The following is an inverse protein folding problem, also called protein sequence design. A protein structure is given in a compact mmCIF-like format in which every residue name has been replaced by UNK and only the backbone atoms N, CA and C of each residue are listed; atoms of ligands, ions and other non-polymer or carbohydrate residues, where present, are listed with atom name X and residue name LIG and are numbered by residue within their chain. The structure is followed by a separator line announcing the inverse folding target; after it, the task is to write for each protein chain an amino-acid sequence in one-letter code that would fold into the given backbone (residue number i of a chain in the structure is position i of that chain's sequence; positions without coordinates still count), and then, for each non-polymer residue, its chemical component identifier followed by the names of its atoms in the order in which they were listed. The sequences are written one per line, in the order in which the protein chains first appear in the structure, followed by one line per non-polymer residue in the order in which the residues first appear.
data_IF_104809239657
#
_entry.id   IF_104809239657
#
_cell.length_a   1.000
_cell.length_b   1.000
_cell.length_c   1.000
_cell.angle_alpha   90.00
_cell.angle_beta   90.00
_cell.angle_gamma   90.00
#
_symmetry.space_group_name_H-M   'P 1'
#
loop_
_entity.id
_entity.type
_entity.pdbx_description
1 polymer ?
#
# COMPACT_ATOMS: atom_id res chain seq x y z
N UNK A 1 71.40 -24.20 34.96
CA UNK A 1 71.75 -23.02 34.63
C UNK A 1 71.73 -22.79 33.00
N UNK A 2 70.02 -22.54 32.85
CA UNK A 2 69.46 -21.83 31.41
C UNK A 2 70.26 -21.47 30.19
N UNK A 3 69.64 -23.48 29.72
CA UNK A 3 69.67 -22.85 27.79
C UNK A 3 69.40 -22.11 26.90
N UNK A 4 70.65 -21.39 26.48
CA UNK A 4 69.71 -20.35 25.86
C UNK A 4 70.96 -20.20 24.56
N UNK A 5 70.44 -20.17 23.12
CA UNK A 5 71.03 -20.20 22.05
C UNK A 5 71.30 -20.87 21.14
N UNK A 6 70.82 -21.34 20.59
CA UNK A 6 70.15 -22.45 19.65
C UNK A 6 69.60 -22.02 18.70
N UNK A 7 68.26 -21.10 19.04
CA UNK A 7 67.35 -20.96 18.33
C UNK A 7 67.40 -19.69 17.07
N UNK A 8 68.30 -18.98 17.30
CA UNK A 8 68.75 -17.72 16.69
C UNK A 8 69.88 -18.13 15.18
N UNK A 9 69.99 -19.56 15.14
CA UNK A 9 70.84 -20.65 13.82
C UNK A 9 70.18 -20.63 12.79
N UNK A 10 68.73 -20.62 12.63
CA UNK A 10 67.59 -20.95 11.53
C UNK A 10 66.48 -20.42 11.16
N UNK A 11 66.94 -19.00 11.17
CA UNK A 11 66.64 -17.92 10.28
C UNK A 11 67.44 -17.24 9.34
N UNK A 12 66.57 -17.25 8.53
CA UNK A 12 67.67 -16.72 7.24
C UNK A 12 67.28 -14.91 6.72
N UNK A 13 68.32 -14.49 6.55
CA UNK A 13 68.33 -12.90 6.75
C UNK A 13 68.03 -12.13 5.98
N UNK A 14 67.11 -13.29 4.90
CA UNK A 14 66.12 -12.48 4.00
C UNK A 14 64.81 -13.10 4.01
N UNK A 15 64.36 -13.64 4.83
CA UNK A 15 63.14 -13.95 5.76
C UNK A 15 62.31 -12.67 5.95
N UNK A 16 61.52 -12.04 5.08
CA UNK A 16 60.25 -11.29 5.17
C UNK A 16 59.75 -11.16 6.77
N UNK A 17 59.33 -10.86 7.49
CA UNK A 17 58.69 -10.88 8.49
C UNK A 17 57.05 -11.91 7.75
N UNK A 18 56.81 -12.84 8.30
CA UNK A 18 55.47 -12.99 7.80
C UNK A 18 54.37 -11.81 8.18
N UNK A 19 53.97 -11.49 7.07
CA UNK A 19 52.87 -10.48 7.29
C UNK A 19 51.76 -10.93 8.08
N UNK A 20 51.27 -10.35 9.53
CA UNK A 20 50.45 -10.84 10.15
C UNK A 20 49.05 -11.12 9.17
N UNK A 21 48.62 -12.42 9.91
CA UNK A 21 47.24 -13.06 9.39
C UNK A 21 46.10 -12.10 9.11
N UNK A 22 46.36 -11.44 7.90
CA UNK A 22 45.07 -10.50 7.68
C UNK A 22 43.66 -11.64 7.24
N UNK A 23 42.51 -11.60 7.46
CA UNK A 23 41.49 -12.07 7.20
C UNK A 23 41.08 -12.50 5.82
N UNK A 24 40.97 -14.00 6.29
CA UNK A 24 41.08 -14.68 4.59
C UNK A 24 39.94 -14.18 3.89
N UNK A 25 39.93 -13.93 2.53
CA UNK A 25 39.11 -13.34 1.33
C UNK A 25 37.90 -13.35 1.77
N UNK A 26 37.38 -14.54 1.74
CA UNK A 26 35.90 -15.10 2.42
C UNK A 26 35.45 -14.57 3.52
N UNK A 27 36.13 -14.52 4.56
CA UNK A 27 35.77 -13.81 5.64
C UNK A 27 35.22 -12.26 5.43
N UNK A 28 36.68 -11.30 5.09
CA UNK A 28 35.79 -10.50 4.13
C UNK A 28 34.86 -9.87 2.98
N UNK A 29 34.58 -11.09 2.61
CA UNK A 29 33.43 -10.80 1.43
C UNK A 29 32.20 -11.28 2.65
N UNK A 30 31.89 -12.36 3.54
CA UNK A 30 31.07 -12.77 3.84
C UNK A 30 30.55 -11.58 5.38
N UNK A 31 31.49 -10.56 5.88
CA UNK A 31 31.60 -9.68 6.70
C UNK A 31 30.39 -8.24 6.13
N UNK A 32 31.31 -8.23 4.72
CA UNK A 32 29.87 -7.11 3.71
C UNK A 32 29.08 -7.66 3.61
N UNK A 33 28.87 -9.20 3.08
CA UNK A 33 27.07 -9.40 2.62
C UNK A 33 26.49 -9.24 4.12
N UNK A 34 26.97 -9.54 5.05
CA UNK A 34 26.21 -9.17 6.44
C UNK A 34 25.97 -8.16 6.64
N UNK A 35 26.64 -6.74 6.39
CA UNK A 35 26.82 -4.98 6.67
C UNK A 35 26.05 -4.76 5.22
N UNK A 36 25.74 -5.08 4.13
CA UNK A 36 24.90 -4.89 3.36
C UNK A 36 23.23 -5.65 3.72
N UNK A 37 23.44 -6.35 4.04
CA UNK A 37 22.21 -6.94 4.37
C UNK A 37 21.80 -6.06 5.97
N UNK A 38 22.44 -5.74 6.36
CA UNK A 38 22.08 -4.95 7.45
C UNK A 38 21.37 -3.17 7.08
N UNK A 39 21.82 -3.18 6.10
CA UNK A 39 21.99 -1.39 5.90
C UNK A 39 20.31 -1.71 4.85
N UNK A 40 20.18 -2.62 3.85
CA UNK A 40 19.34 -2.82 3.25
C UNK A 40 17.67 -3.30 4.65
N UNK A 41 18.01 -3.65 5.25
CA UNK A 41 17.17 -3.97 6.55
C UNK A 41 16.48 -2.54 7.15
N UNK A 42 17.47 -1.85 7.34
CA UNK A 42 17.45 -0.80 8.02
C UNK A 42 16.81 0.68 6.68
N UNK A 43 17.40 0.58 5.92
CA UNK A 43 16.99 1.17 4.56
C UNK A 43 15.31 0.92 4.58
N UNK A 44 14.59 0.26 4.64
CA UNK A 44 13.41 -0.77 4.46
C UNK A 44 12.50 -0.65 5.44
N UNK A 45 12.97 -0.53 6.98
CA UNK A 45 12.50 0.06 7.63
C UNK A 45 12.14 1.31 8.03
N UNK A 46 13.08 2.34 7.82
CA UNK A 46 13.17 3.71 7.44
C UNK A 46 12.36 4.40 6.42
N UNK A 47 12.04 3.75 5.80
CA UNK A 47 11.37 4.12 4.15
C UNK A 47 9.36 4.25 4.66
N UNK A 48 9.18 4.89 4.09
CA UNK A 48 7.70 5.31 4.00
C UNK A 48 6.76 3.66 3.53
N UNK A 49 5.32 4.02 3.88
CA UNK A 49 4.79 2.56 3.35
C UNK A 49 4.57 2.76 1.93
N UNK A 50 4.55 4.23 1.27
CA UNK A 50 4.36 4.39 0.07
C UNK A 50 5.77 4.19 -0.89
N UNK A 51 7.33 3.90 -0.15
CA UNK A 51 8.47 4.27 -0.53
C UNK A 51 8.78 2.62 -0.63
N UNK A 52 8.70 2.09 0.45
CA UNK A 52 8.49 0.54 -0.04
C UNK A 52 7.82 0.35 -0.70
N UNK A 53 6.20 0.51 -1.13
CA UNK A 53 5.94 -0.35 -1.81
C UNK A 53 6.19 0.15 -3.51
N UNK A 54 6.89 1.59 -3.91
CA UNK A 54 7.50 1.71 -5.19
C UNK A 54 8.51 1.02 -5.06
N UNK A 55 9.31 1.03 -4.56
CA UNK A 55 10.93 0.15 -4.48
C UNK A 55 10.37 -1.56 -4.97
N UNK A 56 9.56 -1.95 -4.35
CA UNK A 56 9.18 -3.30 -4.51
C UNK A 56 8.70 -3.45 -6.05
N UNK A 57 7.48 -2.51 -6.31
CA UNK A 57 7.15 -2.38 -7.72
C UNK A 57 8.07 -2.27 -8.86
N UNK A 58 9.63 -1.80 -7.97
CA UNK A 58 10.32 -1.02 -9.40
C UNK A 58 10.80 -2.59 -9.45
N UNK A 59 11.58 -3.06 -8.19
CA UNK A 59 12.12 -4.61 -8.47
C UNK A 59 11.60 -5.19 -8.99
N UNK A 60 10.10 -5.42 -8.98
CA UNK A 60 9.77 -6.60 -9.25
C UNK A 60 9.69 -6.68 -11.06
N UNK A 61 9.50 -5.25 -11.54
CA UNK A 61 9.84 -5.24 -12.67
C UNK A 61 11.13 -5.50 -13.57
N UNK A 62 11.83 -4.67 -12.98
CA UNK A 62 13.44 -5.06 -13.06
C UNK A 62 13.72 -6.50 -13.24
N UNK A 63 13.64 -7.32 -12.17
CA UNK A 63 13.83 -8.88 -12.26
C UNK A 63 12.98 -9.59 -13.32
N UNK A 64 11.75 -9.89 -13.49
CA UNK A 64 10.69 -10.27 -13.82
C UNK A 64 10.35 -9.87 -15.31
N UNK A 65 10.90 -8.49 -15.48
CA UNK A 65 10.38 -8.11 -17.09
C UNK A 65 8.84 -7.55 -16.34
N UNK A 66 7.98 -6.53 -17.31
CA UNK A 66 6.71 -6.16 -17.07
C UNK A 66 6.45 -4.37 -17.53
N UNK A 67 5.43 -3.94 -17.91
CA UNK A 67 5.45 -2.76 -17.65
C UNK A 67 4.46 -1.97 -16.39
N UNK A 68 4.94 -0.92 -16.47
CA UNK A 68 4.41 -0.29 -14.88
C UNK A 68 2.48 -0.05 -15.36
N UNK A 69 2.33 0.33 -16.71
CA UNK A 69 1.11 -0.16 -17.47
C UNK A 69 0.05 -0.73 -17.05
N UNK A 70 0.79 -2.43 -16.41
CA UNK A 70 0.11 -3.54 -16.75
C UNK A 70 -0.61 -3.35 -14.99
N UNK A 71 -0.05 -2.93 -13.86
CA UNK A 71 -0.28 -2.53 -12.53
C UNK A 71 -1.63 -1.52 -12.44
N UNK A 72 -2.01 -0.91 -13.84
CA UNK A 72 -3.27 -0.09 -13.73
C UNK A 72 -4.28 -1.16 -13.45
N UNK A 73 -5.20 -0.56 -12.31
CA UNK A 73 -6.31 -1.50 -11.60
C UNK A 73 -7.45 -0.54 -12.82
N UNK A 74 -8.12 -1.97 -13.39
CA UNK A 74 -8.75 -1.90 -14.10
C UNK A 74 -10.34 -1.06 -13.83
N UNK A 75 -10.49 0.17 -13.88
CA UNK A 75 -11.59 0.98 -13.39
C UNK A 75 -13.02 0.87 -14.00
N UNK A 76 -13.14 -0.16 -14.84
CA UNK A 76 -14.26 -0.23 -15.91
C UNK A 76 -15.52 -0.79 -14.98
N UNK A 77 -15.44 -1.38 -14.26
CA UNK A 77 -16.63 -2.23 -12.99
C UNK A 77 -16.79 -1.43 -11.57
N UNK A 78 -15.65 -0.64 -11.76
CA UNK A 78 -16.24 -0.03 -10.34
C UNK A 78 -17.45 1.14 -9.86
N UNK A 79 -18.47 0.53 -9.76
CA UNK A 79 -19.85 1.43 -8.88
C UNK A 79 -19.81 2.42 -7.86
N UNK A 80 -19.57 3.51 -8.36
CA UNK A 80 -19.54 4.68 -7.58
C UNK A 80 -20.90 4.99 -6.24
N UNK A 81 -20.93 4.91 -5.36
CA UNK A 81 -21.96 5.30 -4.44
C UNK A 81 -23.05 6.28 -5.42
N UNK A 82 -22.86 7.06 -5.78
CA UNK A 82 -23.84 8.27 -6.60
C UNK A 82 -24.30 7.30 -7.97
N UNK A 83 -23.58 6.07 -8.65
CA UNK A 83 -23.95 5.14 -9.36
C UNK A 83 -25.13 4.51 -9.49
N UNK A 84 -25.00 3.68 -7.90
CA UNK A 84 -25.66 2.83 -7.10
C UNK A 84 -26.55 3.48 -7.24
N UNK A 85 -27.33 4.73 -6.68
CA UNK A 85 -28.16 5.50 -6.08
C UNK A 85 -28.94 5.87 -7.16
N UNK A 86 -28.65 6.12 -8.28
CA UNK A 86 -28.97 6.11 -9.56
C UNK A 86 -29.81 5.07 -10.16
N UNK A 87 -29.12 3.92 -9.57
CA UNK A 87 -29.58 2.57 -10.39
C UNK A 87 -30.68 1.90 -9.93
N UNK A 88 -30.48 2.31 -8.24
CA UNK A 88 -32.13 1.89 -7.55
C UNK A 88 -32.60 3.45 -7.07
N UNK A 89 -32.70 4.36 -7.76
CA UNK A 89 -33.55 5.65 -7.53
C UNK A 89 -35.04 5.10 -7.21
N UNK A 90 -35.93 5.33 -5.82
CA UNK A 90 -37.06 4.90 -5.78
C UNK A 90 -37.72 5.94 -5.46
N UNK A 91 -38.54 6.70 -5.83
CA UNK A 91 -39.18 7.75 -4.61
C UNK A 91 -40.19 7.33 -4.12
N UNK A 92 -41.50 6.38 -4.04
CA UNK A 92 -42.02 5.58 -3.03
C UNK A 92 -41.39 4.25 -2.65
N UNK A 93 -40.87 4.45 -1.27
CA UNK A 93 -40.86 3.06 -0.88
C UNK A 93 -41.58 2.05 -0.60
N UNK A 94 -42.62 0.76 -1.06
CA UNK A 94 -43.77 0.31 -0.39
C UNK A 94 -43.15 -0.84 0.77
N UNK A 95 -43.98 -1.20 1.40
CA UNK A 95 -43.39 -2.06 2.73
C UNK A 95 -42.94 -3.43 2.23
N UNK A 96 -44.19 -4.15 0.85
CA UNK A 96 -42.99 -5.07 0.00
C UNK A 96 -42.32 -4.95 -0.51
N UNK A 97 -41.02 -4.03 -0.60
CA UNK A 97 -39.76 -3.97 -1.14
C UNK A 97 -39.18 -3.87 -0.12
N UNK A 98 -39.22 -4.20 1.01
CA UNK A 98 -38.25 -4.19 2.11
C UNK A 98 -37.89 -5.87 2.27
N UNK A 99 -38.83 -6.55 1.35
CA UNK A 99 -38.21 -7.69 1.32
C UNK A 99 -36.98 -8.08 0.52
N UNK A 100 -37.09 -7.36 -0.29
CA UNK A 100 -35.96 -7.83 -1.52
C UNK A 100 -34.62 -6.93 -1.21
N UNK A 101 -34.56 -6.29 -0.35
CA UNK A 101 -33.25 -5.18 0.10
C UNK A 101 -32.19 -6.06 0.19
N UNK A 102 -31.10 -5.61 -1.47
CA UNK A 102 -30.08 -5.36 -1.60
C UNK A 102 -29.37 -4.14 -1.00
N UNK A 103 -27.97 -4.61 -0.29
CA UNK A 103 -27.30 -3.61 0.21
C UNK A 103 -27.35 -2.09 -0.81
N UNK A 104 -27.49 -2.24 -1.99
CA UNK A 104 -27.89 -1.05 -3.26
C UNK A 104 -28.83 -0.27 -3.08
N UNK A 105 -29.69 -1.00 -2.67
CA UNK A 105 -31.43 -0.22 -2.52
C UNK A 105 -31.70 0.05 -1.10
N UNK A 106 -30.99 -0.20 -0.09
CA UNK A 106 -30.75 0.49 1.28
C UNK A 106 -29.90 1.72 1.37
N UNK A 107 -29.21 1.43 0.35
CA UNK A 107 -28.23 2.83 0.38
C UNK A 107 -28.76 4.29 0.13
N UNK A 108 -29.78 3.97 -1.59
CA UNK A 108 -30.36 4.60 -2.16
C UNK A 108 -32.03 5.20 -0.97
N UNK A 109 -32.16 4.21 -0.70
CA UNK A 109 -33.46 4.38 0.51
C UNK A 109 -32.46 5.12 1.91
N UNK A 110 -31.73 5.27 2.43
CA UNK A 110 -30.96 5.77 3.32
C UNK A 110 -30.58 7.45 3.06
N UNK A 111 -30.46 7.53 1.44
CA UNK A 111 -30.02 8.61 0.69
C UNK A 111 -31.13 9.65 0.55
N UNK A 112 -32.26 9.05 0.18
CA UNK A 112 -33.35 9.67 0.41
C UNK A 112 -34.57 10.17 1.32
N UNK A 113 -33.91 9.24 2.26
CA UNK A 113 -34.74 9.54 3.81
C UNK A 113 -33.84 10.43 4.41
N UNK A 114 -32.89 10.75 3.82
CA UNK A 114 -32.02 11.85 4.41
C UNK A 114 -32.39 13.15 3.83
N UNK A 115 -32.37 13.30 2.15
CA UNK A 115 -33.12 14.39 2.08
C UNK A 115 -34.22 14.95 2.51
N UNK A 116 -34.08 16.22 2.54
CA UNK A 116 -35.35 16.81 3.54
C UNK A 116 -36.31 16.94 2.39
N UNK A 117 -37.75 16.21 2.54
CA UNK A 117 -38.29 16.32 1.49
C UNK A 117 -39.18 17.74 1.78
N UNK A 118 -38.79 18.90 1.61
CA UNK A 118 -39.05 20.42 1.48
C UNK A 118 -40.20 20.19 0.00
N UNK A 119 -41.03 19.20 -0.25
CA UNK A 119 -42.00 19.52 -0.84
C UNK A 119 -43.22 19.98 -0.03
N UNK A 120 -43.06 21.48 -0.25
CA UNK A 120 -44.16 22.32 0.52
C UNK A 120 -45.75 22.03 -0.12
N UNK A 121 -46.54 21.58 0.87
CA UNK A 121 -48.02 20.92 -0.12
C UNK A 121 -48.21 22.67 -0.20
N UNK A 122 -48.44 23.07 -1.09
CA UNK A 122 -49.33 23.80 -2.16
C UNK A 122 -50.77 23.72 -1.70
N UNK A 123 -51.78 24.02 -1.50
CA UNK A 123 -52.99 23.94 -2.10
C UNK A 123 -53.30 24.49 -2.68
N UNK A 124 -52.95 24.16 -4.66
CA UNK A 124 -53.12 25.06 -5.41
C UNK A 124 -55.17 24.70 -5.80
N UNK A 125 -55.72 24.12 -4.93
CA UNK A 125 -57.56 24.26 -5.24
C UNK A 125 -57.88 25.19 -6.13
N UNK A 126 -57.83 26.56 -4.94
CA UNK A 126 -57.93 27.78 -5.31
C UNK A 126 -57.15 28.66 -6.20
N UNK A 127 -55.95 28.25 -6.97
CA UNK A 127 -55.15 28.93 -7.48
C UNK A 127 -55.58 29.71 -8.57
N UNK A 128 -56.66 29.81 -9.04
CA UNK A 128 -57.56 30.82 -9.96
C UNK A 128 -57.76 32.15 -9.61
N UNK A 129 -58.26 31.54 -8.10
CA UNK A 129 -58.91 32.59 -7.05
C UNK A 129 -57.62 33.17 -6.61
N UNK A 130 -56.00 33.54 -6.93
CA UNK A 130 -54.95 33.76 -6.23
C UNK A 130 -54.83 33.60 -4.75
N UNK A 131 -55.59 32.50 -3.80
CA UNK A 131 -55.28 32.30 -2.76
C UNK A 131 -54.94 30.95 -2.58
N UNK A 132 -53.48 30.95 -2.68
CA UNK A 132 -52.80 30.13 -2.11
C UNK A 132 -52.14 30.02 -0.63
N UNK A 133 -52.58 28.29 -0.18
CA UNK A 133 -52.32 27.97 1.52
C UNK A 133 -51.19 27.49 1.59
N UNK A 134 -50.17 27.85 2.07
CA UNK A 134 -48.98 27.46 2.14
C UNK A 134 -48.63 26.27 3.55
#
# INVERSE_FOLDING_TARGET
TFSIKEDGLLTKPFQKAKQGNVAHRQFAAEEWDREEARKRRFHLIAMDAYERHKKFVSDYILYYGGKIEDFQRSGANDKTDLDVIRENHRFLWNEDDEADMNWEKRLAKKYYDKLFKEYCIADLSRYKENKVRF
#
